data_IF_315598471707
#
_entry.id   IF_315598471707
#
_cell.length_a   1.000
_cell.length_b   1.000
_cell.length_c   1.000
_cell.angle_alpha   90.00
_cell.angle_beta   90.00
_cell.angle_gamma   90.00
#
_symmetry.space_group_name_H-M   'P 1'
#
loop_
_entity.id
_entity.type
_entity.pdbx_description
1 polymer ?
#
# COMPACT_ATOMS: atom_id res chain seq x y z
N UNK A 1 -29.18 12.39 -31.23
CA UNK A 1 -28.03 13.12 -31.06
C UNK A 1 -27.90 12.80 -29.42
N UNK A 2 -27.45 11.73 -29.28
CA UNK A 2 -27.39 11.21 -27.78
C UNK A 2 -26.76 11.75 -26.63
N UNK A 3 -26.59 12.05 -25.96
CA UNK A 3 -26.06 12.92 -25.03
C UNK A 3 -25.36 11.76 -24.75
N UNK A 4 -23.59 11.58 -24.53
CA UNK A 4 -22.95 10.53 -24.19
C UNK A 4 -22.40 10.84 -22.52
N UNK A 5 -23.28 9.30 -22.01
CA UNK A 5 -23.57 9.62 -20.97
C UNK A 5 -22.36 9.33 -19.92
N UNK A 6 -22.36 10.87 -19.10
CA UNK A 6 -21.38 10.95 -17.96
C UNK A 6 -21.12 9.11 -17.37
N UNK A 7 -20.16 9.13 -16.74
CA UNK A 7 -19.45 7.90 -16.42
C UNK A 7 -20.43 8.10 -14.88
N UNK A 8 -21.33 6.55 -14.31
CA UNK A 8 -21.78 6.57 -13.19
C UNK A 8 -20.84 7.18 -11.79
N UNK A 9 -21.49 7.71 -11.16
CA UNK A 9 -21.01 8.63 -9.50
C UNK A 9 -20.09 7.69 -9.44
N UNK A 10 -20.36 6.13 -9.28
CA UNK A 10 -19.37 5.57 -8.27
C UNK A 10 -17.99 5.20 -9.35
N UNK A 11 -17.72 5.82 -10.75
CA UNK A 11 -16.62 5.99 -11.14
C UNK A 11 -15.59 7.08 -10.48
N UNK A 12 -16.41 8.02 -10.73
CA UNK A 12 -15.79 9.44 -10.66
C UNK A 12 -15.22 9.48 -9.14
N UNK A 13 -16.41 8.46 -8.19
CA UNK A 13 -15.90 8.91 -6.63
C UNK A 13 -14.61 7.65 -6.42
N UNK A 14 -14.67 6.55 -7.15
CA UNK A 14 -13.36 5.51 -7.17
C UNK A 14 -12.08 6.43 -7.57
N UNK A 15 -12.17 6.64 -9.07
CA UNK A 15 -11.26 7.09 -9.81
C UNK A 15 -10.75 8.46 -8.70
N UNK A 16 -11.46 9.07 -8.12
CA UNK A 16 -10.95 10.69 -6.93
C UNK A 16 -10.06 9.85 -6.02
N UNK A 17 -10.49 8.04 -5.29
CA UNK A 17 -9.40 7.93 -4.31
C UNK A 17 -8.10 7.09 -4.85
N UNK A 18 -8.19 7.18 -6.08
CA UNK A 18 -7.07 6.53 -7.07
C UNK A 18 -6.40 7.97 -7.48
N UNK A 19 -6.57 9.40 -8.23
CA UNK A 19 -6.11 10.14 -8.01
C UNK A 19 -5.04 10.60 -7.11
N UNK A 20 -5.98 10.86 -5.66
CA UNK A 20 -5.37 11.16 -4.21
C UNK A 20 -4.47 10.35 -4.25
N UNK A 21 -4.72 9.42 -4.31
CA UNK A 21 -3.44 8.54 -3.74
C UNK A 21 -2.23 8.27 -4.29
N UNK A 22 -2.20 8.38 -5.89
CA UNK A 22 -1.12 9.09 -6.71
C UNK A 22 -0.68 10.05 -5.94
N UNK A 23 -1.11 11.32 -5.59
CA UNK A 23 -0.17 12.47 -5.15
C UNK A 23 0.22 12.20 -3.92
N UNK A 24 0.01 10.98 -3.06
CA UNK A 24 0.33 10.73 -1.88
C UNK A 24 1.49 9.56 -1.40
N UNK A 25 1.62 9.04 -2.50
CA UNK A 25 2.63 7.86 -2.72
C UNK A 25 3.38 8.38 -3.98
N UNK A 26 5.25 6.78 -3.61
CA UNK A 26 5.61 7.55 -4.98
C UNK A 26 5.57 6.57 -6.33
N UNK A 27 5.58 7.13 -7.44
CA UNK A 27 4.89 6.59 -8.49
C UNK A 27 4.98 5.00 -9.14
N UNK A 28 6.18 4.36 -8.43
CA UNK A 28 6.48 2.70 -7.93
C UNK A 28 5.61 2.09 -6.86
N UNK A 29 5.24 2.77 -6.33
CA UNK A 29 4.03 2.36 -5.02
C UNK A 29 2.65 2.19 -5.76
N UNK A 30 2.33 3.62 -6.30
CA UNK A 30 1.18 3.84 -7.14
C UNK A 30 0.97 2.62 -7.91
N UNK A 31 1.64 2.47 -8.99
CA UNK A 31 2.28 1.41 -10.27
C UNK A 31 1.61 0.18 -9.28
N UNK A 32 2.52 -0.52 -8.70
CA UNK A 32 1.83 -1.74 -8.42
C UNK A 32 0.55 -1.70 -7.96
N UNK A 33 0.20 -0.85 -6.85
CA UNK A 33 -1.16 -0.88 -6.84
C UNK A 33 -2.24 -0.80 -7.68
N UNK A 34 -1.70 -0.11 -8.61
CA UNK A 34 -3.12 0.14 -10.01
C UNK A 34 -3.14 -1.05 -10.65
N UNK A 35 -1.90 -1.89 -11.09
CA UNK A 35 -1.76 -3.31 -11.86
C UNK A 35 -1.99 -4.49 -10.66
N UNK A 36 -2.49 -4.23 -9.25
CA UNK A 36 -3.14 -4.79 -8.90
C UNK A 36 -4.96 -4.92 -8.73
N UNK A 37 -5.06 -3.75 -8.49
CA UNK A 37 -6.37 -3.35 -8.90
C UNK A 37 -7.18 -3.38 -10.12
N UNK A 38 -6.55 -3.19 -11.07
CA UNK A 38 -6.72 -3.72 -12.45
C UNK A 38 -6.59 -5.39 -12.95
N UNK A 39 -6.04 -6.04 -11.79
CA UNK A 39 -5.50 -7.26 -12.13
C UNK A 39 -4.66 -7.60 -13.78
N UNK A 40 -3.64 -6.75 -13.61
CA UNK A 40 -2.29 -7.00 -14.11
C UNK A 40 -0.98 -7.31 -13.86
N UNK A 41 -1.32 -7.96 -12.57
CA UNK A 41 -0.24 -8.97 -11.85
C UNK A 41 -0.36 -10.12 -12.32
N UNK A 42 1.15 -10.92 -12.64
CA UNK A 42 1.11 -11.81 -12.94
C UNK A 42 1.24 -13.05 -11.59
N UNK A 43 0.41 -13.66 -11.17
CA UNK A 43 0.79 -14.48 -9.90
C UNK A 43 0.54 -15.80 -10.40
N UNK A 44 1.15 -16.83 -9.47
CA UNK A 44 1.79 -18.46 -10.05
C UNK A 44 -0.12 -18.79 -10.78
N UNK A 45 -1.25 -18.81 -9.90
CA UNK A 45 -2.05 -19.35 -10.72
C UNK A 45 -2.74 -18.98 -12.07
N UNK A 46 -2.03 -17.58 -12.66
CA UNK A 46 -2.17 -17.62 -14.19
C UNK A 46 -1.06 -17.91 -14.71
N UNK A 47 -0.46 -19.08 -14.10
CA UNK A 47 0.76 -19.62 -15.15
C UNK A 47 0.27 -21.24 -15.21
N UNK A 48 -0.72 -21.02 -15.41
CA UNK A 48 -1.27 -22.89 -15.62
C UNK A 48 -0.68 -23.49 -16.96
N UNK A 49 -0.55 -22.57 -17.79
CA UNK A 49 0.02 -23.24 -19.22
C UNK A 49 1.21 -23.18 -19.16
N UNK A 50 2.48 -23.05 -18.17
CA UNK A 50 3.26 -23.76 -18.28
C UNK A 50 3.85 -24.60 -16.92
N UNK A 51 3.01 -25.45 -16.98
CA UNK A 51 2.84 -26.45 -15.63
C UNK A 51 3.50 -27.46 -16.48
N UNK A 52 3.11 -28.04 -17.78
CA UNK A 52 4.39 -29.07 -17.99
C UNK A 52 5.90 -28.59 -18.40
N UNK A 53 6.41 -27.76 -18.32
CA UNK A 53 7.83 -27.25 -18.40
C UNK A 53 8.08 -27.06 -16.31
N UNK A 54 7.12 -26.35 -15.94
CA UNK A 54 7.64 -26.86 -14.43
C UNK A 54 6.35 -26.51 -13.62
N UNK A 55 6.23 -28.03 -13.07
CA UNK A 55 4.87 -28.64 -12.54
C UNK A 55 4.76 -27.44 -11.16
N UNK A 56 5.92 -27.11 -10.80
CA UNK A 56 5.15 -25.97 -9.20
C UNK A 56 5.17 -24.65 -9.93
N UNK A 57 5.11 -24.20 -11.01
CA UNK A 57 5.13 -22.47 -11.41
C UNK A 57 4.11 -22.40 -11.05
N UNK A 58 3.22 -22.77 -10.67
CA UNK A 58 1.55 -22.26 -10.21
C UNK A 58 2.13 -22.12 -8.49
N UNK A 59 2.77 -22.52 -7.60
CA UNK A 59 3.12 -22.78 -6.07
C UNK A 59 3.54 -21.37 -6.08
N UNK A 60 2.94 -20.93 -5.02
CA UNK A 60 3.67 -19.64 -3.90
C UNK A 60 5.40 -19.95 -4.09
N UNK A 61 5.79 -18.35 -4.54
CA UNK A 61 6.68 -18.19 -4.41
C UNK A 61 8.12 -19.03 -3.44
N UNK A 62 7.39 -18.39 -2.26
CA UNK A 62 8.17 -18.38 -0.60
C UNK A 62 8.32 -20.75 -0.50
N UNK A 63 9.71 -20.40 -0.28
CA UNK A 63 10.14 -22.46 -0.15
C UNK A 63 9.24 -22.49 0.68
N UNK A 64 8.58 -22.71 2.15
CA UNK A 64 7.89 -23.10 2.73
C UNK A 64 6.75 -23.43 2.20
N UNK A 65 6.01 -22.96 1.14
CA UNK A 65 4.32 -22.86 1.10
C UNK A 65 4.42 -23.37 -0.46
N UNK A 66 3.28 -24.66 -0.38
CA UNK A 66 3.20 -25.44 -1.65
C UNK A 66 1.97 -24.51 -2.14
N UNK A 67 1.08 -23.79 -1.76
CA UNK A 67 -0.39 -23.20 -2.08
C UNK A 67 -0.22 -22.66 -3.52
N UNK A 68 -0.92 -22.97 -4.30
CA UNK A 68 -1.23 -22.38 -5.38
C UNK A 68 -1.27 -20.28 -5.05
N UNK A 69 -0.41 -19.65 -5.68
CA UNK A 69 -0.24 -18.19 -5.72
C UNK A 69 -1.53 -17.76 -6.55
N UNK A 70 -2.49 -17.46 -5.76
CA UNK A 70 -3.66 -16.95 -5.91
C UNK A 70 -3.19 -14.91 -5.21
N UNK A 71 -3.74 -14.03 -6.15
CA UNK A 71 -3.44 -12.40 -5.80
C UNK A 71 -3.56 -12.52 -4.42
N UNK A 72 -4.52 -13.39 -3.85
CA UNK A 72 -4.85 -13.38 -2.31
C UNK A 72 -3.97 -13.73 -1.69
N UNK A 73 -3.79 -14.84 -1.79
CA UNK A 73 -2.34 -15.65 -1.34
C UNK A 73 -1.18 -15.16 -1.40
N UNK A 74 -0.87 -14.46 -2.67
CA UNK A 74 0.92 -13.52 -2.98
C UNK A 74 0.63 -12.56 -1.79
N UNK A 75 -0.58 -11.51 -1.50
CA UNK A 75 -0.51 -10.31 -0.68
C UNK A 75 -0.98 -10.90 0.84
N UNK A 76 -1.88 -11.91 1.03
CA UNK A 76 -2.29 -11.59 2.13
C UNK A 76 -2.28 -13.49 3.16
N UNK A 77 -3.00 -14.08 2.36
CA UNK A 77 -3.48 -15.36 2.84
C UNK A 77 -1.86 -16.25 3.29
N UNK A 78 -1.05 -16.02 2.76
CA UNK A 78 0.22 -16.89 2.79
C UNK A 78 0.65 -16.69 4.09
N UNK A 79 1.08 -17.67 4.78
CA UNK A 79 1.33 -17.86 6.47
C UNK A 79 2.66 -16.58 6.43
N UNK A 80 3.84 -17.02 5.82
CA UNK A 80 4.50 -15.80 5.62
C UNK A 80 4.77 -14.67 5.58
N UNK A 81 3.16 -14.15 5.77
CA UNK A 81 3.08 -12.71 5.81
C UNK A 81 2.32 -12.29 7.04
N UNK A 82 1.66 -12.93 7.89
CA UNK A 82 1.12 -13.20 9.19
C UNK A 82 1.57 -11.92 10.12
N UNK A 83 2.79 -11.89 10.33
CA UNK A 83 3.87 -11.41 10.78
C UNK A 83 3.83 -9.91 10.35
N UNK A 84 4.07 -9.67 9.28
CA UNK A 84 3.83 -8.26 8.57
C UNK A 84 2.34 -7.61 8.82
N UNK A 85 1.26 -8.17 8.39
CA UNK A 85 -0.03 -8.30 8.78
C UNK A 85 -0.30 -7.46 9.89
N UNK A 86 0.19 -8.68 10.81
CA UNK A 86 -0.13 -8.35 12.39
C UNK A 86 0.40 -6.98 12.43
N UNK A 87 1.66 -6.94 12.68
CA UNK A 87 2.86 -6.02 13.15
C UNK A 87 1.87 -4.88 12.30
N UNK A 88 1.82 -4.45 11.38
CA UNK A 88 1.35 -3.47 10.52
C UNK A 88 -0.41 -2.95 10.47
N UNK A 89 -0.92 -4.05 11.52
CA UNK A 89 -2.57 -4.28 11.77
C UNK A 89 -2.44 -3.17 13.27
N UNK A 90 -1.52 -3.54 14.29
CA UNK A 90 -1.96 -3.18 15.70
C UNK A 90 -2.16 -1.72 15.96
N UNK A 91 -1.60 -0.82 15.22
CA UNK A 91 -2.09 0.55 15.30
C UNK A 91 -3.50 0.97 14.87
N UNK A 92 -3.82 0.01 13.54
CA UNK A 92 -5.17 0.16 12.82
C UNK A 92 -6.09 -0.67 13.61
N UNK A 93 -6.24 -1.62 14.24
CA UNK A 93 -6.99 -2.37 14.71
C UNK A 93 -8.08 -1.57 15.92
N UNK A 94 -7.74 -0.50 16.14
CA UNK A 94 -8.36 0.97 16.92
C UNK A 94 -9.11 1.88 16.34
N UNK A 95 -8.68 1.79 15.00
CA UNK A 95 -9.85 2.70 13.55
C UNK A 95 -11.32 1.90 13.34
N UNK A 96 -11.06 0.52 13.00
CA UNK A 96 -11.64 -0.19 12.30
C UNK A 96 -12.28 -0.69 13.84
N UNK A 97 -13.84 -1.44 13.41
CA UNK A 97 -14.85 -2.46 14.00
C UNK A 97 -14.33 -4.04 13.57
N UNK A 98 -14.11 -4.23 12.12
CA UNK A 98 -13.87 -5.56 11.60
C UNK A 98 -12.37 -6.10 12.11
N UNK A 99 -12.36 -7.07 11.67
CA UNK A 99 -10.35 -8.22 12.05
C UNK A 99 -10.25 -7.49 10.42
N UNK A 100 -8.77 -7.42 11.04
CA UNK A 100 -7.72 -7.48 9.36
C UNK A 100 -8.59 -8.97 8.55
N UNK A 101 -9.16 -8.07 7.81
CA UNK A 101 -9.24 -9.48 6.64
C UNK A 101 -9.05 -9.02 4.76
N UNK A 102 -9.13 -9.80 4.02
CA UNK A 102 -8.88 -9.18 2.65
C UNK A 102 -9.45 -8.15 1.76
N UNK A 103 -10.62 -8.27 2.27
CA UNK A 103 -11.88 -6.96 1.76
C UNK A 103 -11.50 -5.84 2.30
N UNK A 104 -10.81 -5.48 3.58
CA UNK A 104 -10.82 -4.34 4.16
C UNK A 104 -9.35 -3.76 3.60
N UNK A 105 -8.54 -4.56 3.45
CA UNK A 105 -7.44 -4.11 2.91
C UNK A 105 -7.81 -3.61 1.14
N UNK A 106 -8.53 -4.18 0.64
CA UNK A 106 -9.22 -3.73 -0.82
C UNK A 106 -9.90 -2.20 -0.78
N UNK A 107 -10.70 -2.62 0.00
CA UNK A 107 -11.78 -1.68 -0.52
C UNK A 107 -12.47 -1.38 1.02
N UNK A 108 -11.68 -0.69 1.72
CA UNK A 108 -12.07 0.00 3.25
C UNK A 108 -13.89 0.74 3.05
N UNK A 109 -14.53 0.55 3.53
CA UNK A 109 -15.88 1.73 3.76
C UNK A 109 -15.73 2.06 5.31
N UNK A 110 -16.95 3.71 5.07
CA UNK A 110 -17.17 4.38 6.10
C UNK A 110 -17.82 3.23 7.72
N UNK A 111 -18.58 2.34 7.15
CA UNK A 111 -19.30 1.79 7.75
C UNK A 111 -18.03 0.45 8.67
N UNK A 112 -17.15 0.70 8.00
CA UNK A 112 -15.84 -0.41 9.10
C UNK A 112 -15.22 0.48 9.61
N UNK A 113 -15.13 1.73 10.10
CA UNK A 113 -14.95 2.52 10.92
C UNK A 113 -15.53 2.39 12.05
N UNK A 114 -14.73 2.53 13.21
CA UNK A 114 -15.53 2.95 14.80
C UNK A 114 -16.25 4.43 15.14
N UNK A 115 -17.09 4.20 15.40
CA UNK A 115 -17.58 5.75 15.85
C UNK A 115 -16.80 7.08 15.89
N UNK A 116 -15.93 6.86 16.64
CA UNK A 116 -15.28 8.03 17.07
C UNK A 116 -14.00 8.62 15.94
N UNK A 117 -14.03 7.29 14.62
CA UNK A 117 -13.41 7.41 13.55
C UNK A 117 -13.95 7.91 12.16
N UNK A 118 -15.55 7.97 12.52
CA UNK A 118 -17.00 7.98 11.13
C UNK A 118 -16.55 9.03 10.90
N UNK A 119 -15.88 10.44 12.05
CA UNK A 119 -16.06 11.75 11.16
C UNK A 119 -14.70 11.87 10.88
N UNK A 120 -13.83 11.12 10.75
CA UNK A 120 -12.29 11.43 10.01
C UNK A 120 -12.05 10.54 9.07
N UNK A 121 -13.13 10.87 7.26
CA UNK A 121 -12.99 10.12 6.56
C UNK A 121 -11.15 9.45 5.64
N UNK A 122 -10.41 10.99 6.41
CA UNK A 122 -9.05 10.84 5.99
C UNK A 122 -8.05 9.87 6.41
N UNK A 123 -8.49 9.07 7.31
CA UNK A 123 -8.12 8.11 7.79
C UNK A 123 -8.12 6.40 7.18
N UNK A 124 -8.83 6.83 6.29
CA UNK A 124 -9.24 5.58 5.38
C UNK A 124 -8.40 5.89 4.35
N UNK A 125 -8.01 7.24 3.74
CA UNK A 125 -6.69 7.64 3.05
C UNK A 125 -5.67 7.19 3.69
N UNK A 126 -5.12 7.55 4.38
CA UNK A 126 -3.72 7.29 5.16
C UNK A 126 -3.30 5.23 5.17
N UNK A 127 -4.41 4.29 5.94
CA UNK A 127 -4.88 3.03 5.56
C UNK A 127 -4.36 2.67 4.26
N UNK A 128 -4.80 2.99 3.64
CA UNK A 128 -5.06 3.19 1.94
C UNK A 128 -3.18 3.28 1.77
N UNK A 129 -2.92 4.02 1.86
CA UNK A 129 -1.45 4.90 1.41
C UNK A 129 -0.36 3.60 2.60
N UNK A 130 -0.74 2.72 3.73
CA UNK A 130 0.09 1.97 4.22
C UNK A 130 -0.08 0.42 3.65
N UNK A 131 -1.44 0.39 3.26
CA UNK A 131 -1.49 -0.82 2.13
C UNK A 131 -0.60 -1.09 0.85
N UNK A 132 -0.77 0.21 0.94
CA UNK A 132 -0.15 0.46 -1.09
C UNK A 132 1.56 0.51 -0.64
N UNK A 133 1.89 1.26 0.46
CA UNK A 133 3.03 0.25 0.62
C UNK A 133 3.74 -0.73 0.69
N UNK A 134 3.15 -1.35 1.65
CA UNK A 134 2.90 -3.28 1.98
C UNK A 134 2.88 -4.13 0.51
N UNK A 135 1.93 -3.71 -0.29
CA UNK A 135 1.38 -4.34 -1.25
C UNK A 135 2.72 -4.00 -1.99
N UNK A 136 3.35 -3.25 -2.43
CA UNK A 136 4.85 -3.05 -2.71
C UNK A 136 5.72 -3.64 -2.58
N UNK A 137 5.87 -3.56 -1.10
CA UNK A 137 6.89 -4.44 -0.43
C UNK A 137 6.76 -5.77 -0.79
N UNK A 138 5.57 -6.37 -0.81
CA UNK A 138 5.90 -8.40 -1.16
C UNK A 138 5.62 -8.03 -2.38
N UNK A 139 5.18 -7.49 -3.31
CA UNK A 139 5.52 -7.35 -4.74
C UNK A 139 6.76 -7.38 -5.22
N UNK A 140 7.51 -6.45 -4.43
CA UNK A 140 9.04 -6.42 -4.78
C UNK A 140 9.61 -7.93 -4.29
N UNK A 141 9.51 -8.07 -3.33
CA UNK A 141 10.26 -9.26 -2.54
C UNK A 141 9.60 -10.68 -3.27
N UNK A 142 8.93 -10.39 -3.71
CA UNK A 142 7.88 -12.00 -4.47
C UNK A 142 9.00 -12.14 -5.62
N UNK A 143 8.73 -10.84 -6.22
CA UNK A 143 10.16 -10.86 -7.73
C UNK A 143 11.59 -11.01 -7.20
N UNK A 144 11.78 -10.53 -6.44
CA UNK A 144 13.01 -10.86 -5.77
C UNK A 144 13.51 -12.25 -5.55
N UNK A 145 12.41 -12.96 -5.08
CA UNK A 145 12.64 -14.30 -4.98
C UNK A 145 12.68 -15.41 -6.21
N UNK A 146 11.48 -15.13 -6.73
CA UNK A 146 11.09 -15.60 -8.00
C UNK A 146 12.72 -15.30 -8.99
N UNK A 147 13.33 -14.23 -9.30
CA UNK A 147 14.94 -14.28 -9.65
C UNK A 147 15.93 -14.57 -8.89
N UNK A 148 15.88 -14.75 -7.86
CA UNK A 148 16.56 -15.73 -7.21
C UNK A 148 18.25 -14.63 -6.62
N UNK A 149 17.07 -13.22 -6.57
CA UNK A 149 18.14 -12.06 -5.54
C UNK A 149 17.89 -11.98 -4.25
N UNK A 150 17.25 -12.82 -3.26
CA UNK A 150 17.20 -13.22 -2.11
C UNK A 150 16.63 -14.76 -1.14
N UNK A 151 17.11 -14.43 -0.29
CA UNK A 151 16.55 -15.54 0.49
C UNK A 151 15.45 -15.19 1.51
N UNK A 152 15.18 -13.91 1.94
CA UNK A 152 14.12 -13.25 2.55
C UNK A 152 12.43 -13.93 2.30
N UNK A 153 11.86 -14.90 3.16
CA UNK A 153 10.43 -15.02 2.77
C UNK A 153 9.78 -14.15 3.30
N UNK A 154 10.00 -13.11 3.52
CA UNK A 154 8.87 -12.03 4.35
C UNK A 154 9.42 -10.47 4.36
N UNK A 155 8.62 -9.35 3.56
CA UNK A 155 9.19 -8.09 3.83
C UNK A 155 9.47 -7.82 5.26
N UNK A 156 10.84 -6.66 5.49
CA UNK A 156 10.82 -5.90 5.95
C UNK A 156 10.30 -4.74 6.37
N UNK A 157 9.24 -5.11 8.27
CA UNK A 157 8.55 -4.32 8.86
C UNK A 157 8.91 -3.32 9.21
N UNK A 158 9.97 -2.78 9.51
CA UNK A 158 10.96 -1.85 9.73
C UNK A 158 10.94 -0.44 8.37
N UNK A 159 11.19 -1.39 7.30
CA UNK A 159 11.21 -0.85 6.01
C UNK A 159 9.93 -0.04 5.71
N UNK A 160 9.09 -1.10 5.92
CA UNK A 160 7.45 -0.81 5.50
C UNK A 160 7.32 0.53 6.26
N UNK A 161 7.39 0.17 7.83
CA UNK A 161 6.90 1.76 8.89
C UNK A 161 7.60 2.84 8.56
N UNK A 162 8.99 2.78 8.25
CA UNK A 162 9.75 4.02 7.58
C UNK A 162 9.39 4.55 6.09
N UNK A 163 9.08 4.00 5.99
CA UNK A 163 8.18 4.21 4.16
C UNK A 163 7.24 4.90 4.31
N UNK A 164 6.16 4.29 5.37
CA UNK A 164 4.63 5.02 5.59
C UNK A 164 5.04 6.44 6.59
N UNK A 165 6.22 6.10 7.60
CA UNK A 165 6.38 7.50 8.08
C UNK A 165 7.09 8.78 6.95
N UNK A 166 8.18 8.13 6.09
CA UNK A 166 8.02 9.23 4.94
C UNK A 166 7.17 9.87 4.05
N UNK A 167 5.66 9.03 3.93
CA UNK A 167 4.54 8.94 3.11
C UNK A 167 3.83 10.69 3.93
N UNK A 168 3.63 10.05 5.32
CA UNK A 168 3.39 10.87 6.36
C UNK A 168 3.66 12.23 6.51
N UNK A 169 4.70 12.53 6.05
CA UNK A 169 6.01 13.65 6.01
C UNK A 169 5.63 14.50 4.89
N UNK A 170 5.38 13.78 4.13
CA UNK A 170 5.46 14.35 2.48
C UNK A 170 3.33 14.71 2.73
N UNK A 171 2.46 14.00 3.18
CA UNK A 171 1.66 14.26 3.44
C UNK A 171 1.18 15.70 4.54
N UNK A 172 2.22 15.47 5.40
CA UNK A 172 2.11 16.58 6.07
C UNK A 172 2.69 18.05 5.32
N UNK A 173 3.76 18.29 4.55
CA UNK A 173 4.10 18.87 4.08
C UNK A 173 3.58 19.95 3.29
N UNK A 174 2.57 18.88 2.43
CA UNK A 174 1.97 18.96 1.48
C UNK A 174 0.51 18.91 1.56
N UNK A 175 -0.09 19.38 2.85
CA UNK A 175 -1.52 19.06 3.41
C UNK A 175 -2.59 19.86 2.79
N UNK A 176 -2.12 21.16 2.58
CA UNK A 176 -2.76 22.66 1.84
C UNK A 176 -3.52 21.98 0.53
N UNK A 177 -2.47 21.28 0.44
CA UNK A 177 -2.47 20.74 -1.55
C UNK A 177 -3.33 19.62 -1.80
N UNK A 178 -2.99 18.37 -0.59
CA UNK A 178 -3.61 17.13 -0.84
C UNK A 178 -5.15 17.52 0.05
N UNK A 179 -5.96 18.54 0.39
CA UNK A 179 -6.96 18.64 1.22
C UNK A 179 -6.92 18.54 3.08
N UNK A 180 -5.62 17.93 3.21
CA UNK A 180 -5.68 18.08 4.41
C UNK A 180 -5.57 19.27 5.56
N UNK A 181 -5.70 19.27 6.61
CA UNK A 181 -5.17 20.26 7.61
C UNK A 181 -3.78 19.64 8.44
N UNK A 182 -3.13 20.10 8.64
CA UNK A 182 -1.32 19.72 9.33
C UNK A 182 -1.69 19.07 10.54
N UNK A 183 -2.99 20.36 11.47
CA UNK A 183 -3.30 19.33 12.80
C UNK A 183 -3.55 18.35 12.69
N UNK A 184 -4.85 17.60 11.80
CA UNK A 184 -5.28 16.61 11.34
C UNK A 184 -4.46 15.65 11.57
N UNK A 185 -3.39 15.85 10.36
CA UNK A 185 -2.56 14.51 10.28
C UNK A 185 -1.88 14.16 11.44
N UNK A 186 -1.06 15.06 12.08
CA UNK A 186 -0.35 15.00 12.96
C UNK A 186 -1.43 14.09 14.87
N UNK A 187 -2.72 14.81 15.00
CA UNK A 187 -3.23 14.30 15.76
C UNK A 187 -3.90 12.66 15.28
N UNK A 188 -4.20 12.26 14.14
CA UNK A 188 -4.23 11.16 13.95
C UNK A 188 -2.89 9.80 13.85
N UNK A 189 -1.72 10.55 13.45
CA UNK A 189 -0.45 9.26 14.04
C UNK A 189 -0.33 9.71 15.21
N UNK A 190 -0.48 10.32 16.02
CA UNK A 190 -0.44 10.11 17.31
C UNK A 190 -1.22 9.48 17.80
N UNK A 191 -2.56 9.32 17.56
CA UNK A 191 -3.55 8.85 18.17
C UNK A 191 -3.22 7.19 17.29
N UNK A 192 -2.72 6.94 16.39
CA UNK A 192 -2.35 5.68 16.14
C UNK A 192 -0.93 5.09 16.39
N UNK A 193 -0.21 5.85 17.42
CA UNK A 193 0.67 5.67 17.69
C UNK A 193 2.30 5.29 16.95
N UNK A 194 1.68 6.25 15.81
CA UNK A 194 3.18 6.53 15.07
C UNK A 194 3.50 7.80 15.59
N UNK A 195 5.34 8.05 14.73
CA UNK A 195 6.20 9.46 14.83
C UNK A 195 5.07 10.33 14.48
N UNK A 196 5.18 11.80 14.73
CA UNK A 196 4.73 12.70 14.25
C UNK A 196 5.57 13.53 13.19
N UNK A 197 5.33 13.66 12.05
CA UNK A 197 5.47 14.41 11.46
C UNK A 197 6.15 15.80 12.07
N UNK A 198 7.70 16.04 11.83
CA UNK A 198 8.65 17.64 11.70
C UNK A 198 8.01 18.36 11.21
N UNK A 199 7.98 19.52 11.36
CA UNK A 199 8.63 20.92 10.32
C UNK A 199 10.20 20.83 10.21
N UNK A 200 10.44 20.17 9.54
CA UNK A 200 11.84 20.08 9.00
C UNK A 200 12.15 21.68 8.83
N UNK A 201 13.07 22.38 9.03
CA UNK A 201 13.73 23.45 8.69
C UNK A 201 14.64 22.95 7.86
N UNK A 202 14.15 23.50 6.53
CA UNK A 202 15.34 22.96 5.51
C UNK A 202 16.55 24.20 5.30
N UNK A 203 17.49 23.57 5.77
CA UNK A 203 18.55 24.56 5.69
C UNK A 203 18.63 24.46 4.15
N UNK A 204 19.24 25.97 3.36
CA UNK A 204 19.06 26.15 2.09
C UNK A 204 20.19 25.34 1.58
N UNK A 205 19.47 24.54 0.34
CA UNK A 205 20.10 23.45 -0.23
C UNK A 205 21.10 24.10 -0.65
N UNK A 206 22.76 23.86 -0.64
CA UNK A 206 23.84 24.15 -1.12
C UNK A 206 23.15 23.50 -2.69
N UNK A 207 23.47 24.55 -3.83
CA UNK A 207 23.15 23.62 -4.97
C UNK A 207 24.17 23.04 -5.13
N UNK A 208 24.27 21.68 -5.40
CA UNK A 208 25.26 20.74 -5.82
C UNK A 208 25.23 20.52 -7.45
N UNK A 209 25.69 21.14 -7.74
CA UNK A 209 27.02 20.86 -9.21
C UNK A 209 27.43 19.77 -9.17
N UNK A 210 26.33 18.82 -10.32
CA UNK A 210 26.71 17.90 -10.91
C UNK A 210 28.29 17.89 -11.43
N UNK A 211 29.47 17.25 -10.90
CA UNK A 211 30.96 17.32 -11.71
C UNK A 211 30.75 15.80 -12.44
N UNK A 212 31.09 15.14 -13.27
CA UNK A 212 31.00 14.21 -14.17
C UNK A 212 32.67 13.01 -13.98
N UNK A 213 32.53 12.50 -13.50
CA UNK A 213 33.76 11.70 -13.30
C UNK A 213 34.46 11.46 -14.10
N UNK A 214 35.44 11.78 -15.07
CA UNK A 214 36.23 11.51 -16.09
C UNK A 214 36.56 10.02 -16.29
#
# INVERSE_FOLDING_TARGET
MTLLGCPTPLIHSTLSEWNWLQRCVIPVIHEVTLRFFLGDLIVGSRLYFLKSLNPTVQQCVRRSCVAIETVEHCFFSCPALDEVWTTMWRPWSQVFIAKLDWWLLLFPKPRDLRANWRRHQKEVLLWRVHTSIAFHGIWRLRNDIYFHETDANKPNTQSVKATFGRHCQLIFRHSTELGFGKHAVCVTLRRLGFEEPCEEIIPPSPRRIWIPRQ
#
